data_IF_454610775330
#
_entry.id   IF_454610775330
#
_cell.length_a   1.000
_cell.length_b   1.000
_cell.length_c   1.000
_cell.angle_alpha   90.00
_cell.angle_beta   90.00
_cell.angle_gamma   90.00
#
_symmetry.space_group_name_H-M   'P 1'
#
loop_
_entity.id
_entity.type
_entity.pdbx_description
1 polymer ?
#
# COMPACT_ATOMS: atom_id res chain seq x y z
N UNK A 1 27.85 -2.99 -14.76
CA UNK A 1 27.42 -3.58 -13.18
C UNK A 1 28.00 -4.20 -12.37
N UNK A 2 29.55 -3.97 -12.47
CA UNK A 2 30.30 -4.06 -10.77
C UNK A 2 30.30 -2.97 -10.21
N UNK A 3 30.48 -2.01 -10.87
CA UNK A 3 30.46 -0.58 -10.55
C UNK A 3 29.07 -0.31 -9.47
N UNK A 4 27.98 -0.34 -9.87
CA UNK A 4 27.11 -0.58 -9.36
C UNK A 4 26.56 -1.18 -7.89
N UNK A 5 27.27 -2.61 -7.97
CA UNK A 5 26.96 -3.57 -7.04
C UNK A 5 27.96 -2.99 -6.20
N UNK A 6 29.16 -2.29 -6.31
CA UNK A 6 30.55 -1.96 -5.10
C UNK A 6 30.05 -0.69 -4.85
N UNK A 7 29.19 0.53 -5.25
CA UNK A 7 28.67 1.41 -4.81
C UNK A 7 27.56 1.31 -3.75
N UNK A 8 26.70 0.78 -4.26
CA UNK A 8 25.54 -0.31 -3.14
C UNK A 8 26.40 -0.36 -1.76
N UNK A 9 27.30 -1.32 -2.31
CA UNK A 9 27.77 -1.87 -1.13
C UNK A 9 28.42 -1.48 0.16
N UNK A 10 29.16 -0.35 -1.18
CA UNK A 10 29.82 0.80 0.10
C UNK A 10 29.03 1.53 0.57
N UNK A 11 27.82 2.25 -0.05
CA UNK A 11 26.43 2.94 0.42
C UNK A 11 26.07 2.03 1.86
N UNK A 12 26.02 0.98 1.43
CA UNK A 12 25.26 0.23 2.51
C UNK A 12 25.99 -0.07 3.74
N UNK A 13 27.50 -0.14 3.61
CA UNK A 13 28.46 -0.91 4.52
C UNK A 13 28.41 0.35 5.62
N UNK A 14 28.22 1.86 5.19
CA UNK A 14 27.80 2.77 6.17
C UNK A 14 26.80 3.72 6.41
N UNK A 15 25.74 2.94 5.67
CA UNK A 15 24.69 3.35 6.26
C UNK A 15 24.06 3.85 7.63
N UNK A 16 24.59 2.42 8.25
CA UNK A 16 24.62 2.53 10.01
C UNK A 16 25.60 2.94 10.19
N UNK A 17 25.78 3.58 11.90
CA UNK A 17 27.24 3.37 12.80
C UNK A 17 26.62 3.57 13.40
N UNK A 18 26.43 2.52 14.21
CA UNK A 18 26.56 2.38 16.12
C UNK A 18 27.67 1.72 17.02
N UNK A 19 28.29 2.90 17.79
CA UNK A 19 29.25 2.35 18.10
C UNK A 19 28.91 3.16 19.65
N UNK A 20 28.49 1.53 20.61
CA UNK A 20 28.24 1.47 21.29
C UNK A 20 29.24 2.79 22.82
N UNK A 21 30.98 2.37 22.34
CA UNK A 21 31.84 3.12 23.40
C UNK A 21 31.98 4.33 23.16
N UNK A 22 32.02 5.18 22.00
CA UNK A 22 31.78 6.81 21.87
C UNK A 22 30.71 6.89 21.96
N UNK A 23 29.57 6.19 21.98
CA UNK A 23 28.26 6.72 21.59
C UNK A 23 27.34 7.64 20.75
N UNK A 24 28.14 6.81 19.68
CA UNK A 24 27.60 7.23 18.27
C UNK A 24 26.85 6.38 17.93
N UNK A 25 25.82 7.23 17.10
CA UNK A 25 24.17 6.63 16.53
C UNK A 25 24.10 7.01 14.99
N UNK A 26 24.18 7.39 14.42
CA UNK A 26 24.32 7.60 13.14
C UNK A 26 23.88 7.40 11.75
N UNK A 27 22.99 7.93 11.18
CA UNK A 27 22.61 7.28 9.79
C UNK A 27 23.34 8.07 8.75
N UNK A 28 23.83 7.60 7.26
CA UNK A 28 24.62 8.29 6.45
C UNK A 28 23.37 8.89 5.37
N UNK A 29 23.31 10.24 4.95
CA UNK A 29 22.43 10.94 4.64
C UNK A 29 21.94 10.33 3.12
N UNK A 30 22.94 9.97 2.35
CA UNK A 30 22.46 9.20 1.41
C UNK A 30 21.57 8.27 1.22
N UNK A 31 21.04 7.52 2.77
CA UNK A 31 20.15 6.75 2.32
C UNK A 31 18.59 7.17 1.96
N UNK A 32 18.68 9.14 1.85
CA UNK A 32 17.56 9.82 1.66
C UNK A 32 17.54 10.13 0.07
N UNK A 33 18.77 10.50 -0.30
CA UNK A 33 19.11 10.58 -2.32
C UNK A 33 19.25 9.99 -3.14
N UNK A 34 20.30 8.43 -2.70
CA UNK A 34 20.86 7.62 -3.41
C UNK A 34 19.38 6.63 -4.11
N UNK A 35 19.77 7.02 -5.85
CA UNK A 35 18.91 6.00 -6.54
C UNK A 35 18.89 4.91 -7.01
N UNK A 36 19.91 4.49 -6.52
CA UNK A 36 20.20 2.76 -6.91
C UNK A 36 19.49 2.17 -5.36
N UNK A 37 20.05 2.43 -3.91
CA UNK A 37 19.24 2.64 -3.18
C UNK A 37 17.65 2.73 -3.04
N UNK A 38 17.08 3.64 -3.61
CA UNK A 38 15.91 3.40 -3.87
C UNK A 38 15.22 2.22 -4.74
N UNK A 39 15.79 2.17 -5.84
CA UNK A 39 15.09 0.89 -6.43
C UNK A 39 15.81 -0.41 -5.49
N UNK A 40 16.56 -0.72 -4.43
CA UNK A 40 16.42 -1.64 -3.90
C UNK A 40 15.70 -1.62 -3.24
N UNK A 41 15.33 -0.54 -2.14
CA UNK A 41 14.19 -0.49 -1.05
C UNK A 41 12.89 -0.35 -2.15
N UNK A 42 12.35 -0.17 -3.27
CA UNK A 42 11.25 -0.64 -3.81
C UNK A 42 11.22 -2.46 -4.08
N UNK A 43 11.82 -2.92 -4.43
CA UNK A 43 12.43 -4.04 -4.45
C UNK A 43 12.36 -4.92 -3.04
N UNK A 44 12.67 -4.68 -2.40
CA UNK A 44 13.08 -5.20 -0.39
C UNK A 44 12.30 -4.80 -0.18
N UNK A 45 11.50 -3.87 0.13
CA UNK A 45 10.90 -3.02 1.53
C UNK A 45 9.53 -3.19 0.67
N UNK A 46 9.09 -1.98 -0.40
CA UNK A 46 7.80 -2.38 -0.81
C UNK A 46 6.96 -3.76 -1.18
N UNK A 47 8.15 -3.60 -2.40
CA UNK A 47 7.55 -5.34 -3.23
C UNK A 47 8.05 -6.58 -2.27
N UNK A 48 8.51 -6.38 -1.45
CA UNK A 48 9.71 -7.60 -0.26
C UNK A 48 8.94 -8.05 0.32
N UNK A 49 7.84 -7.19 1.21
CA UNK A 49 6.88 -7.28 2.34
C UNK A 49 5.91 -6.83 2.34
N UNK A 50 4.89 -6.51 3.64
CA UNK A 50 3.68 -6.48 3.49
C UNK A 50 3.67 -4.76 3.54
N UNK A 51 2.32 -4.77 2.90
CA UNK A 51 2.42 -3.08 2.80
C UNK A 51 0.64 -2.57 2.67
N UNK A 52 0.64 -1.40 3.83
CA UNK A 52 -0.80 -1.08 4.32
C UNK A 52 -1.61 -0.84 2.97
N UNK A 53 -2.64 -0.95 2.96
CA UNK A 53 -3.72 -0.72 1.36
C UNK A 53 -4.91 0.11 1.86
N UNK A 54 -5.70 0.01 2.42
CA UNK A 54 -6.42 0.36 2.85
C UNK A 54 -7.17 -0.28 4.50
N UNK A 55 -8.17 1.12 4.41
CA UNK A 55 -9.19 0.31 5.92
C UNK A 55 -10.73 -0.12 5.50
N UNK A 56 -11.14 -1.52 5.83
CA UNK A 56 -12.18 -2.27 5.03
C UNK A 56 -13.47 -0.90 4.94
N UNK A 57 -13.36 -0.12 5.64
CA UNK A 57 -14.74 0.59 5.90
C UNK A 57 -14.72 1.80 4.74
N UNK A 58 -13.52 1.48 3.97
CA UNK A 58 -13.86 2.48 2.40
C UNK A 58 -13.95 1.54 1.65
N UNK A 59 -14.30 0.35 1.30
CA UNK A 59 -14.60 -0.75 0.65
C UNK A 59 -16.60 -1.79 1.35
N UNK A 60 -17.28 -0.94 2.11
CA UNK A 60 -18.23 -1.45 3.13
C UNK A 60 -19.23 -2.38 1.91
N UNK A 61 -19.27 -1.87 1.12
CA UNK A 61 -20.49 -2.36 0.07
C UNK A 61 -20.13 -3.60 -0.94
N UNK A 62 -20.59 -4.54 -0.82
CA UNK A 62 -20.55 -5.44 -2.14
C UNK A 62 -20.56 -4.54 -3.54
N UNK A 63 -19.30 -4.67 -4.52
CA UNK A 63 -19.07 -4.50 -5.24
C UNK A 63 -18.39 -3.27 -5.46
N UNK A 64 -18.46 -2.40 -4.17
CA UNK A 64 -16.93 -1.40 -3.59
C UNK A 64 -15.52 -1.58 -4.25
N UNK A 65 -14.50 -0.86 -4.80
CA UNK A 65 -13.40 -1.33 -5.02
C UNK A 65 -12.74 0.07 -4.78
N UNK A 66 -11.47 -0.25 -4.27
CA UNK A 66 -10.59 0.91 -3.91
C UNK A 66 -9.22 0.32 -4.85
N UNK A 67 -8.34 1.44 -5.45
CA UNK A 67 -7.41 1.27 -6.14
C UNK A 67 -6.14 1.88 -5.50
N UNK A 68 -4.74 0.96 -5.03
CA UNK A 68 -3.27 1.63 -4.63
C UNK A 68 -3.09 1.06 -5.30
N UNK A 69 -1.16 1.06 -4.87
CA UNK A 69 -0.49 0.57 -5.06
C UNK A 69 0.31 -0.60 -4.12
N UNK A 70 1.05 -1.20 -4.40
CA UNK A 70 1.83 -2.01 -4.02
C UNK A 70 3.65 -2.08 -3.87
N UNK A 71 4.03 -1.01 -3.56
CA UNK A 71 5.51 -0.35 -4.69
C UNK A 71 5.50 -0.02 -5.60
N UNK A 72 5.48 -0.55 -6.90
CA UNK A 72 5.05 -0.03 -8.48
C UNK A 72 3.83 -1.12 -8.82
N UNK A 73 3.68 -1.46 -8.37
CA UNK A 73 2.64 -2.48 -8.61
C UNK A 73 1.11 -1.75 -8.57
N UNK A 74 0.21 -1.24 -9.37
CA UNK A 74 -1.19 -1.18 -9.26
C UNK A 74 -1.96 -1.97 -8.99
N UNK A 75 -2.76 -2.08 -7.44
CA UNK A 75 -3.59 -2.93 -7.31
C UNK A 75 -4.97 -2.66 -6.97
N UNK A 76 -5.61 -3.32 -6.90
CA UNK A 76 -7.58 -2.74 -6.75
C UNK A 76 -7.77 -3.78 -6.01
N UNK A 77 -8.45 -3.42 -4.68
CA UNK A 77 -9.01 -4.00 -3.61
C UNK A 77 -10.84 -3.70 -4.04
N UNK A 78 -11.30 -5.02 -3.70
CA UNK A 78 -12.79 -5.34 -3.86
C UNK A 78 -13.68 -6.07 -3.36
N UNK A 79 -15.12 -5.42 -3.01
CA UNK A 79 -16.09 -6.73 -2.33
C UNK A 79 -16.64 -7.55 -3.46
N UNK A 80 -16.44 -8.64 -3.18
CA UNK A 80 -17.55 -9.20 -4.42
C UNK A 80 -18.87 -9.43 -4.06
N UNK A 81 -19.57 -10.28 -5.00
CA UNK A 81 -21.26 -10.00 -4.34
C UNK A 81 -21.60 -11.27 -3.23
N UNK A 82 -20.31 -12.42 -2.80
CA UNK A 82 -20.29 -12.86 -1.74
C UNK A 82 -20.07 -12.14 -0.47
N UNK A 83 -19.59 -11.03 -0.63
CA UNK A 83 -18.83 -10.22 0.36
C UNK A 83 -17.75 -10.41 0.59
N UNK A 84 -17.07 -11.11 0.21
CA UNK A 84 -15.61 -11.18 0.53
C UNK A 84 -14.67 -10.39 -0.31
N UNK A 85 -13.42 -10.09 0.34
CA UNK A 85 -12.08 -8.78 0.01
C UNK A 85 -11.63 -9.53 -1.21
N UNK A 86 -11.29 -8.90 -2.08
CA UNK A 86 -10.05 -9.55 -2.82
C UNK A 86 -9.05 -8.50 -3.31
N UNK A 87 -8.14 -8.49 -3.28
CA UNK A 87 -6.81 -7.97 -3.74
C UNK A 87 -6.29 -8.49 -5.43
N UNK A 88 -6.26 -7.56 -6.28
CA UNK A 88 -5.94 -7.74 -7.46
C UNK A 88 -4.97 -7.04 -8.46
N UNK A 89 -3.81 -7.43 -8.93
CA UNK A 89 -2.97 -6.53 -10.07
C UNK A 89 -3.84 -5.90 -11.17
N UNK A 90 -4.12 -4.66 -10.92
CA UNK A 90 -4.91 -3.84 -11.39
C UNK A 90 -4.22 -3.83 -12.88
N UNK A 91 -4.20 -5.01 -13.54
CA UNK A 91 -3.90 -4.95 -14.86
C UNK A 91 -4.27 -6.01 -15.98
N UNK A 92 -5.28 -5.99 -16.73
CA UNK A 92 -5.42 -6.72 -17.81
C UNK A 92 -4.51 -7.88 -18.19
N UNK A 93 -4.78 -8.82 -18.22
CA UNK A 93 -4.18 -10.54 -18.63
C UNK A 93 -3.82 -10.35 -19.72
N UNK A 94 -4.95 -9.68 -20.42
CA UNK A 94 -4.51 -9.95 -22.10
C UNK A 94 -3.17 -9.21 -22.45
N UNK A 95 -3.18 -7.36 -22.43
CA UNK A 95 -2.08 -6.94 -22.26
C UNK A 95 -1.03 -5.67 -21.59
N UNK A 96 -1.90 -5.93 -20.22
CA UNK A 96 -1.52 -5.16 -19.07
C UNK A 96 -2.39 -3.80 -18.81
N UNK A 97 -3.40 -3.55 -19.88
CA UNK A 97 -3.83 -1.98 -19.74
C UNK A 97 -4.65 -1.96 -18.51
N UNK A 98 -4.40 -1.26 -17.59
CA UNK A 98 -5.17 -0.80 -16.14
C UNK A 98 -6.52 -0.83 -16.75
N UNK A 99 -7.17 -1.71 -15.45
CA UNK A 99 -8.87 -1.83 -15.49
C UNK A 99 -9.60 -0.52 -15.10
N UNK A 100 -8.93 -0.54 -13.48
CA UNK A 100 -9.47 0.31 -12.62
C UNK A 100 -9.13 1.57 -12.98
N UNK A 101 -9.79 2.60 -13.26
CA UNK A 101 -8.66 3.85 -13.38
C UNK A 101 -9.23 5.35 -11.98
N UNK A 102 -10.61 4.96 -11.56
CA UNK A 102 -10.96 5.97 -10.59
C UNK A 102 -10.04 5.14 -9.10
N UNK A 103 -10.14 5.97 -8.05
CA UNK A 103 -9.53 5.58 -6.68
C UNK A 103 -10.77 5.19 -5.93
N UNK A 104 -12.04 5.18 -6.15
CA UNK A 104 -13.12 3.75 -5.65
C UNK A 104 -14.10 4.36 -6.84
N UNK A 105 -14.75 3.13 -7.11
CA UNK A 105 -16.07 3.30 -7.96
C UNK A 105 -17.08 1.83 -7.40
N UNK A 106 -18.27 1.64 -7.72
CA UNK A 106 -18.89 0.84 -7.24
C UNK A 106 -18.95 -0.95 -8.51
N UNK A 107 -19.02 -1.51 -8.81
CA UNK A 107 -18.86 -2.32 -9.87
C UNK A 107 -18.88 -3.88 -9.36
N UNK A 108 -19.49 -4.91 -9.97
CA UNK A 108 -19.83 -6.46 -10.03
C UNK A 108 -18.78 -6.69 -10.96
N UNK A 109 -18.02 -6.28 -12.30
CA UNK A 109 -17.35 -6.64 -13.20
C UNK A 109 -16.36 -5.59 -13.71
N UNK A 110 -14.87 -5.92 -14.25
CA UNK A 110 -13.93 -4.79 -14.74
C UNK A 110 -13.81 -5.48 -16.05
N UNK A 111 -14.12 -4.30 -16.84
CA UNK A 111 -14.34 -4.46 -18.79
C UNK A 111 -13.07 -3.35 -19.06
N UNK A 112 -12.06 -4.51 -19.48
CA UNK A 112 -10.91 -3.67 -20.61
C UNK A 112 -11.34 -2.46 -21.30
N UNK A 113 -10.67 -1.52 -20.98
CA UNK A 113 -11.15 -0.21 -21.99
C UNK A 113 -10.31 -0.65 -23.32
N UNK A 114 -9.30 -1.77 -23.42
CA UNK A 114 -8.10 -1.38 -24.84
C UNK A 114 -9.47 -2.91 -25.88
N UNK A 115 -9.80 -4.35 -25.27
CA UNK A 115 -10.17 -5.42 -26.19
C UNK A 115 -11.14 -5.56 -25.56
N UNK A 116 -11.61 -5.00 -24.36
CA UNK A 116 -12.94 -5.68 -23.81
C UNK A 116 -12.93 -7.21 -23.18
N UNK A 117 -12.29 -6.97 -22.75
CA UNK A 117 -12.36 -8.53 -21.75
C UNK A 117 -12.23 -8.30 -20.57
N UNK A 118 -13.53 -8.64 -20.26
CA UNK A 118 -14.40 -8.79 -19.07
C UNK A 118 -13.97 -9.70 -17.75
N UNK A 119 -13.92 -8.96 -16.63
CA UNK A 119 -13.16 -9.72 -15.44
C UNK A 119 -14.42 -9.60 -14.31
N UNK A 120 -14.80 -10.53 -13.49
CA UNK A 120 -15.61 -10.60 -12.44
C UNK A 120 -14.75 -9.73 -11.68
N UNK A 121 -14.72 -9.12 -10.53
CA UNK A 121 -14.50 -8.37 -9.43
C UNK A 121 -13.99 -9.09 -8.56
N UNK A 122 -13.97 -10.21 -8.34
CA UNK A 122 -12.80 -11.55 -7.62
C UNK A 122 -11.52 -12.01 -8.48
N UNK A 123 -11.66 -11.29 -9.65
CA UNK A 123 -10.66 -11.57 -10.94
C UNK A 123 -11.08 -12.65 -12.05
N UNK A 124 -12.02 -13.19 -12.05
CA UNK A 124 -12.30 -14.33 -12.78
C UNK A 124 -12.57 -14.22 -13.89
N UNK A 125 -11.69 -14.42 -15.05
CA UNK A 125 -12.25 -13.95 -16.66
C UNK A 125 -13.60 -14.79 -16.73
N UNK A 126 -14.58 -13.32 -17.27
CA UNK A 126 -15.64 -13.91 -17.58
C UNK A 126 -15.99 -14.03 -19.46
N UNK A 127 -15.11 -12.88 -19.97
CA UNK A 127 -15.40 -12.60 -21.39
C UNK A 127 -14.92 -12.20 -22.09
N UNK A 128 -14.01 -12.73 -23.01
CA UNK A 128 -13.44 -11.69 -24.05
C UNK A 128 -13.85 -11.81 -25.16
N UNK A 129 -13.58 -10.89 -26.46
CA UNK A 129 -13.56 -10.84 -27.66
C UNK A 129 -13.71 -11.51 -28.36
N UNK A 130 -14.66 -11.80 -29.96
CA UNK A 130 -14.42 -12.62 -30.68
C UNK A 130 -14.21 -14.20 -29.61
N UNK A 131 -14.92 -15.19 -29.26
CA UNK A 131 -14.52 -16.52 -28.83
C UNK A 131 -14.38 -17.27 -29.56
N UNK A 132 -14.96 -17.43 -30.27
CA UNK A 132 -15.46 -18.64 -31.54
C UNK A 132 -13.96 -18.28 -32.59
N UNK A 133 -14.06 -17.03 -33.02
CA UNK A 133 -13.64 -17.12 -34.71
C UNK A 133 -11.84 -16.02 -34.14
N UNK A 134 -11.58 -15.60 -32.98
CA UNK A 134 -9.89 -15.16 -32.85
C UNK A 134 -9.21 -16.39 -32.72
N UNK A 135 -9.28 -17.83 -32.91
CA UNK A 135 -8.46 -18.46 -32.52
C UNK A 135 -7.97 -18.79 -31.58
N UNK A 136 -8.71 -18.52 -31.08
CA UNK A 136 -8.30 -19.41 -29.27
C UNK A 136 -8.46 -20.88 -28.67
N UNK A 137 -7.31 -21.26 -28.39
CA UNK A 137 -7.86 -22.87 -28.28
C UNK A 137 -8.69 -23.17 -26.97
N UNK A 138 -8.55 -24.71 -27.16
CA UNK A 138 -9.97 -25.09 -26.25
C UNK A 138 -9.77 -25.14 -24.92
N UNK A 139 -8.65 -24.92 -24.50
CA UNK A 139 -7.97 -24.47 -22.97
C UNK A 139 -8.15 -22.92 -22.47
N UNK A 140 -8.86 -22.20 -23.67
CA UNK A 140 -8.89 -20.85 -23.21
C UNK A 140 -10.23 -20.50 -22.08
N UNK A 141 -10.22 -19.64 -21.20
CA UNK A 141 -10.98 -19.38 -19.92
C UNK A 141 -11.37 -20.36 -19.33
N UNK A 142 -11.07 -21.24 -19.40
CA UNK A 142 -11.29 -22.98 -18.37
C UNK A 142 -10.16 -22.79 -17.75
N UNK A 143 -10.74 -23.21 -16.41
CA UNK A 143 -9.57 -23.87 -15.09
C UNK A 143 -9.09 -22.33 -14.48
N UNK A 144 -9.30 -21.31 -14.51
CA UNK A 144 -8.67 -19.72 -14.20
C UNK A 144 -7.69 -19.51 -15.35
N UNK A 145 -7.61 -20.14 -16.69
CA UNK A 145 -6.83 -19.70 -17.45
C UNK A 145 -7.02 -18.00 -18.11
N UNK A 146 -5.73 -17.24 -17.73
CA UNK A 146 -6.03 -16.09 -17.55
C UNK A 146 -7.32 -14.73 -16.54
N UNK A 147 -7.47 -15.67 -15.54
CA UNK A 147 -7.42 -14.80 -15.14
C UNK A 147 -6.99 -13.47 -14.35
N UNK A 148 -7.65 -12.46 -13.44
CA UNK A 148 -6.47 -11.71 -13.26
C UNK A 148 -5.46 -12.40 -11.94
N UNK A 149 -4.33 -11.70 -11.99
CA UNK A 149 -3.24 -11.88 -11.14
C UNK A 149 -3.72 -11.63 -9.32
N UNK A 150 -4.18 -12.18 -8.62
CA UNK A 150 -4.41 -11.73 -7.00
C UNK A 150 -3.27 -11.40 -6.37
N UNK A 151 -3.22 -10.42 -5.77
CA UNK A 151 -1.55 -10.02 -4.40
C UNK A 151 -1.06 -11.50 -4.16
N UNK A 152 -0.29 -11.65 -3.74
CA UNK A 152 0.70 -13.43 -3.45
C UNK A 152 0.09 -13.40 -1.96
N UNK A 153 -0.53 -12.15 -1.46
CA UNK A 153 -0.55 -11.92 -0.18
C UNK A 153 -1.12 -11.27 0.27
N UNK A 154 -2.65 -11.49 0.95
CA UNK A 154 -3.65 -10.00 1.17
C UNK A 154 -4.38 -10.83 2.56
N UNK A 155 -4.38 -9.62 3.46
CA UNK A 155 -4.78 -9.77 5.11
C UNK A 155 -5.55 -9.14 5.47
N UNK A 156 -6.36 -9.25 6.31
CA UNK A 156 -7.03 -8.07 7.51
C UNK A 156 -6.46 -8.69 8.72
N UNK A 157 -6.40 -7.30 8.94
CA UNK A 157 -6.06 -7.60 10.86
C UNK A 157 -6.82 -6.55 11.02
N UNK A 158 -8.09 -6.45 12.18
CA UNK A 158 -9.12 -5.25 12.61
C UNK A 158 -9.72 -4.59 11.39
N UNK A 159 -10.36 -4.47 10.58
CA UNK A 159 -10.45 -3.87 9.80
C UNK A 159 -9.28 -2.96 8.52
N UNK A 160 -7.66 -3.37 8.81
CA UNK A 160 -6.34 -3.13 8.03
C UNK A 160 -6.57 -3.87 7.26
N UNK A 161 -6.34 -3.31 5.80
CA UNK A 161 -5.92 -4.37 4.96
C UNK A 161 -4.41 -4.12 4.64
N UNK A 162 -3.96 -5.13 4.62
CA UNK A 162 -2.51 -5.41 4.08
C UNK A 162 -2.16 -6.15 3.01
N UNK A 163 -1.54 -6.30 1.97
CA UNK A 163 -0.69 -7.02 1.02
C UNK A 163 0.33 -7.30 0.60
N UNK A 164 0.99 -8.29 0.23
CA UNK A 164 2.45 -8.34 -0.43
C UNK A 164 2.33 -8.88 -2.10
N UNK A 165 2.86 -8.74 -2.60
CA UNK A 165 3.12 -9.18 -3.62
C UNK A 165 4.39 -10.66 -3.97
N UNK A 166 5.37 -10.28 -2.69
CA UNK A 166 5.91 -11.63 -2.64
C UNK A 166 5.13 -13.13 -1.58
N UNK A 167 5.33 -14.16 -2.05
CA UNK A 167 4.35 -15.29 -1.55
C UNK A 167 5.42 -15.62 -0.33
N UNK A 168 6.58 -15.05 -0.04
CA UNK A 168 7.57 -15.70 0.89
C UNK A 168 7.70 -14.30 2.23
N UNK A 169 6.46 -14.38 2.92
CA UNK A 169 6.67 -13.22 3.51
C UNK A 169 6.09 -13.77 5.10
N UNK A 170 6.11 -13.15 6.11
CA UNK A 170 5.56 -14.22 7.62
C UNK A 170 4.51 -13.81 7.42
N UNK A 171 3.33 -14.70 8.33
CA UNK A 171 1.94 -14.25 8.53
C UNK A 171 1.78 -12.89 8.86
N UNK A 172 0.81 -12.01 8.68
CA UNK A 172 -0.02 -10.63 8.68
C UNK A 172 0.62 -10.48 10.31
N UNK A 173 -0.05 -11.45 11.53
CA UNK A 173 0.14 -11.00 12.57
C UNK A 173 1.55 -10.73 13.32
N UNK A 174 2.38 -12.22 12.81
CA UNK A 174 3.92 -12.17 13.16
C UNK A 174 4.39 -11.19 12.47
N UNK A 175 3.94 -11.03 11.29
CA UNK A 175 4.87 -9.50 10.68
C UNK A 175 4.80 -8.10 11.44
N UNK A 176 3.92 -7.66 12.00
CA UNK A 176 2.73 -6.67 13.01
C UNK A 176 3.32 -6.66 14.49
N UNK A 177 3.82 -8.06 14.94
CA UNK A 177 4.38 -8.12 15.89
C UNK A 177 3.69 -7.50 17.12
N UNK A 178 4.15 -6.82 18.46
CA UNK A 178 3.78 -6.15 18.80
C UNK A 178 2.36 -4.58 18.55
N UNK A 179 2.60 -4.31 17.49
CA UNK A 179 1.79 -3.18 16.82
C UNK A 179 0.05 -3.81 16.87
N UNK A 180 0.06 -4.92 16.97
CA UNK A 180 -1.28 -5.40 16.72
C UNK A 180 -2.16 -4.93 18.23
N UNK A 181 -1.28 -4.57 19.22
CA UNK A 181 -1.52 -4.01 20.84
C UNK A 181 -1.76 -2.68 20.27
N UNK A 182 -1.42 -1.55 19.51
CA UNK A 182 -1.90 -0.50 19.39
C UNK A 182 -2.99 -0.66 18.48
N UNK A 183 -3.38 -1.14 17.14
CA UNK A 183 -3.97 -1.49 16.72
C UNK A 183 -5.23 -1.90 17.30
N UNK A 184 -5.40 -2.71 18.21
CA UNK A 184 -6.70 -3.35 19.24
C UNK A 184 -7.30 -2.47 20.25
N UNK A 185 -5.60 -1.46 20.77
CA UNK A 185 -5.97 -0.52 21.78
C UNK A 185 -7.29 0.84 20.87
N UNK A 186 -6.95 1.33 19.61
CA UNK A 186 -7.16 2.41 18.67
C UNK A 186 -8.76 1.42 18.17
N UNK A 187 -8.58 0.23 18.04
CA UNK A 187 -10.30 -0.07 17.71
C UNK A 187 -11.11 -0.21 18.66
N UNK A 188 -10.58 -0.47 19.41
CA UNK A 188 -11.59 -1.03 21.08
C UNK A 188 -12.01 -0.05 21.91
N UNK A 189 -11.09 1.46 21.34
CA UNK A 189 -12.19 2.64 21.99
C UNK A 189 -13.60 2.71 21.38
N UNK A 190 -14.48 2.48 20.77
CA UNK A 190 -15.62 2.23 20.22
C UNK A 190 -16.29 0.64 20.11
N UNK A 191 -17.33 0.10 20.95
CA UNK A 191 -17.64 -1.21 20.28
C UNK A 191 -18.39 -1.20 18.65
N UNK A 192 -18.39 -0.43 18.21
CA UNK A 192 -18.74 -0.74 16.42
C UNK A 192 -17.14 -0.30 15.81
N UNK A 193 -15.89 -0.49 16.30
CA UNK A 193 -14.75 -0.21 15.83
C UNK A 193 -14.09 0.95 15.33
N UNK A 194 -13.59 0.80 14.71
CA UNK A 194 -13.10 2.25 13.59
C UNK A 194 -13.58 2.40 12.53
N UNK A 195 -13.84 3.52 12.15
CA UNK A 195 -13.92 3.89 10.53
C UNK A 195 -13.14 4.97 10.01
N UNK A 196 -12.46 5.00 8.32
CA UNK A 196 -12.16 6.10 8.28
C UNK A 196 -13.38 6.79 7.60
N UNK A 197 -13.25 8.24 7.77
CA UNK A 197 -14.38 8.95 7.29
C UNK A 197 -13.79 8.85 5.30
N UNK A 198 -15.35 9.50 4.90
CA UNK A 198 -14.75 9.94 3.70
C UNK A 198 -13.99 10.89 2.99
N UNK A 199 -13.38 10.96 1.97
CA UNK A 199 -12.60 11.93 1.71
C UNK A 199 -11.22 11.11 2.02
N UNK A 200 -10.16 12.66 1.64
CA UNK A 200 -8.94 11.96 1.18
C UNK A 200 -8.21 13.31 1.35
N UNK A 201 -6.85 13.51 1.91
CA UNK A 201 -6.40 14.60 1.68
C UNK A 201 -4.93 14.13 0.94
N UNK A 202 -4.75 14.60 -0.18
CA UNK A 202 -3.48 13.86 -1.15
C UNK A 202 -2.48 15.08 -1.42
N UNK A 203 -1.48 14.96 -1.28
CA UNK A 203 -0.16 16.42 -1.57
C UNK A 203 0.80 15.52 -1.73
N UNK A 204 1.96 16.13 -2.68
CA UNK A 204 3.18 15.83 -2.93
C UNK A 204 4.27 16.57 -2.08
N UNK A 205 5.18 16.12 -1.60
CA UNK A 205 6.23 16.94 -0.97
C UNK A 205 7.82 15.69 -1.72
N UNK A 206 8.35 17.31 -1.90
CA UNK A 206 9.92 16.91 -2.25
C UNK A 206 10.77 16.86 -1.23
N UNK A 207 10.82 15.14 -0.98
CA UNK A 207 11.61 14.90 -0.03
C UNK A 207 11.16 12.84 0.03
N UNK A 208 12.42 12.52 0.68
CA UNK A 208 12.38 10.93 0.98
C UNK A 208 11.01 9.98 1.68
N UNK A 209 10.82 9.53 1.52
CA UNK A 209 9.70 8.78 2.02
C UNK A 209 9.93 8.69 4.00
N UNK A 210 11.13 8.08 3.94
CA UNK A 210 11.55 7.83 5.33
C UNK A 210 11.53 8.94 6.41
N UNK A 211 11.29 10.18 6.05
CA UNK A 211 11.47 11.54 6.59
C UNK A 211 10.42 11.83 7.30
N UNK A 212 8.99 10.88 6.57
CA UNK A 212 7.80 11.21 7.33
C UNK A 212 7.82 9.85 8.37
N UNK A 213 8.42 8.64 8.01
CA UNK A 213 8.16 7.84 8.95
C UNK A 213 8.94 7.75 10.23
N UNK A 214 10.24 8.76 10.48
CA UNK A 214 11.21 9.19 11.24
C UNK A 214 10.42 10.23 11.97
N UNK A 215 9.92 10.70 11.20
CA UNK A 215 9.24 12.22 12.05
C UNK A 215 8.04 11.86 12.85
N UNK A 216 7.00 10.65 12.71
CA UNK A 216 5.69 10.47 12.94
C UNK A 216 5.98 9.58 14.36
N UNK A 217 7.71 9.25 14.35
CA UNK A 217 8.20 8.23 15.50
C UNK A 217 8.94 9.94 16.40
N UNK A 218 9.24 10.44 16.16
CA UNK A 218 9.67 11.99 16.84
C UNK A 218 9.38 12.70 17.31
N UNK A 219 8.99 12.85 18.68
CA UNK A 219 8.51 13.52 20.07
C UNK A 219 9.40 15.25 20.06
N UNK A 220 10.14 14.80 19.73
CA UNK A 220 11.59 16.30 20.04
C UNK A 220 10.87 17.58 19.30
N UNK A 221 11.03 17.42 18.27
CA UNK A 221 10.39 18.17 17.32
C UNK A 221 9.37 19.47 17.37
N UNK A 222 8.33 18.89 18.22
CA UNK A 222 6.95 19.10 18.72
C UNK A 222 6.82 20.74 18.63
N UNK A 223 7.76 21.01 20.54
CA UNK A 223 7.71 22.26 20.72
C UNK A 223 8.60 23.45 19.72
N UNK A 224 9.53 22.63 18.86
CA UNK A 224 10.29 23.43 18.28
C UNK A 224 9.56 24.17 16.53
N UNK A 225 9.10 22.77 16.04
CA UNK A 225 8.34 23.36 14.92
C UNK A 225 6.68 23.41 14.85
N UNK A 226 6.12 23.01 15.40
CA UNK A 226 4.71 23.36 15.83
C UNK A 226 4.55 24.47 17.41
N UNK A 227 5.11 25.38 17.56
CA UNK A 227 5.16 26.47 18.32
C UNK A 227 4.51 27.17 17.96
N UNK A 228 4.30 27.77 16.41
CA UNK A 228 3.22 28.60 16.34
C UNK A 228 2.04 28.72 16.93
N UNK A 229 1.73 26.95 16.44
CA UNK A 229 0.21 26.00 17.06
C UNK A 229 0.42 26.31 17.88
N UNK A 230 1.13 25.91 19.03
CA UNK A 230 1.19 26.09 20.70
C UNK A 230 0.78 26.90 20.80
N UNK A 231 1.34 28.54 20.78
CA UNK A 231 0.64 29.73 21.32
C UNK A 231 -0.44 30.06 20.45
N UNK A 232 -0.52 29.58 19.51
CA UNK A 232 -2.29 30.15 19.38
C UNK A 232 -3.26 29.42 19.56
N UNK A 233 -3.24 28.31 19.95
CA UNK A 233 -4.25 27.09 21.03
C UNK A 233 -4.27 28.18 22.02
N UNK A 234 -3.02 28.28 23.29
CA UNK A 234 -2.90 28.98 24.36
C UNK A 234 -3.82 30.26 24.39
N UNK A 235 -3.22 31.24 23.24
CA UNK A 235 -4.09 32.34 23.27
C UNK A 235 -5.81 32.52 23.01
N UNK A 236 -6.18 30.96 22.54
CA UNK A 236 -7.34 30.75 22.28
C UNK A 236 -8.40 30.61 23.88
N UNK A 237 -7.25 29.71 24.23
CA UNK A 237 -7.33 29.45 25.80
C UNK A 237 -7.69 30.61 26.39
N UNK A 238 -7.09 31.30 26.59
CA UNK A 238 -7.06 32.67 27.29
C UNK A 238 -7.94 33.65 27.05
N UNK A 239 -8.46 33.86 25.92
CA UNK A 239 -9.14 34.83 25.28
C UNK A 239 -8.51 35.80 25.07
N UNK A 240 -7.33 35.85 24.56
CA UNK A 240 -6.14 36.88 24.12
C UNK A 240 -6.41 37.34 22.84
N UNK A 241 -7.28 36.13 21.54
CA UNK A 241 -7.07 35.96 20.42
C UNK A 241 -8.36 36.70 20.03
N UNK A 242 -7.89 37.96 19.91
CA UNK A 242 -8.13 39.42 18.90
C UNK A 242 -8.55 38.53 17.36
#
# INVERSE_FOLDING_TARGET
MTETLDHVRATLTDALVEDHEAGRHQVNRNIFTDEDLFELEMKYIFEGNWVYLAHESQIPNVGDYFTTYIGRQPVVISRDKEGELHCLINACSHRGAMLCRRKTDNRTTFTCPFHGWTFRNNGKLLKVKDPRDAGYPEQFNKDGSHDLRKVARFGNYRGFLFGSVNPDVKPLEEHLGDTTKIIDMTVDQSPEGLEVLRGASTYTFDGNWKLQAENGADGYHVSATHWNYAATTARRTSGEST
#
